data_IF_717515347424
#
_entry.id   IF_717515347424
#
_cell.length_a   1.000
_cell.length_b   1.000
_cell.length_c   1.000
_cell.angle_alpha   90.00
_cell.angle_beta   90.00
_cell.angle_gamma   90.00
#
_symmetry.space_group_name_H-M   'P 1'
#
loop_
_entity.id
_entity.type
_entity.pdbx_description
1 polymer ?
#
# COMPACT_ATOMS: atom_id res chain seq x y z
N UNK A 1 47.53 -12.54 1.42
CA UNK A 1 46.45 -12.00 0.42
C UNK A 1 46.06 -10.03 1.21
N UNK A 2 46.20 -9.72 0.26
CA UNK A 2 46.38 -8.23 1.00
C UNK A 2 45.12 -7.47 1.25
N UNK A 3 44.75 -6.99 2.41
CA UNK A 3 43.07 -6.38 2.92
C UNK A 3 43.57 -5.02 1.75
N UNK A 4 43.82 -4.82 0.94
CA UNK A 4 44.04 -3.84 0.08
C UNK A 4 43.46 -4.15 -1.27
N UNK A 5 43.53 -5.06 -1.72
CA UNK A 5 42.89 -5.42 -2.55
C UNK A 5 41.57 -5.96 -2.58
N UNK A 6 41.05 -6.52 -1.61
CA UNK A 6 39.37 -6.55 -1.65
C UNK A 6 38.87 -5.50 -0.77
N UNK A 7 39.53 -4.16 -0.48
CA UNK A 7 38.77 -2.77 -0.94
C UNK A 7 38.47 -2.45 -2.13
N UNK A 8 39.66 -2.89 -2.94
CA UNK A 8 39.64 -2.35 -4.30
C UNK A 8 38.86 -3.00 -5.32
N UNK A 9 38.46 -4.06 -4.85
CA UNK A 9 37.30 -5.25 -5.66
C UNK A 9 35.84 -4.87 -4.69
N UNK A 10 35.76 -4.29 -3.78
CA UNK A 10 34.39 -3.63 -3.11
C UNK A 10 33.78 -2.59 -3.87
N UNK A 11 35.15 -1.79 -3.98
CA UNK A 11 34.95 -0.26 -4.47
C UNK A 11 34.44 -0.71 -6.19
N UNK A 12 34.92 -1.67 -7.05
CA UNK A 12 35.08 -1.47 -8.51
C UNK A 12 33.69 -2.53 -8.58
N UNK A 13 33.46 -3.29 -7.48
CA UNK A 13 31.64 -3.94 -7.39
C UNK A 13 30.64 -2.51 -7.59
N UNK A 14 31.02 -1.71 -6.36
CA UNK A 14 30.24 -0.56 -6.17
C UNK A 14 29.76 0.29 -7.45
N UNK A 15 31.36 0.68 -7.82
CA UNK A 15 31.20 1.51 -9.46
C UNK A 15 30.95 0.60 -10.23
N UNK A 16 30.72 -0.86 -10.11
CA UNK A 16 30.09 -1.46 -11.56
C UNK A 16 28.68 -1.91 -11.78
N UNK A 17 28.66 -2.10 -10.00
CA UNK A 17 27.06 -1.73 -10.05
C UNK A 17 26.02 -0.40 -10.18
N UNK A 18 26.94 0.80 -9.98
CA UNK A 18 26.50 1.95 -9.98
C UNK A 18 26.78 2.43 -11.64
N UNK A 19 27.73 1.51 -12.62
CA UNK A 19 27.49 1.23 -13.86
C UNK A 19 26.14 0.59 -14.88
N UNK A 20 26.30 -0.69 -13.88
CA UNK A 20 25.16 -1.17 -14.54
C UNK A 20 23.89 -0.75 -14.33
N UNK A 21 23.62 0.37 -12.90
CA UNK A 21 22.88 1.31 -13.14
C UNK A 21 21.99 2.18 -14.24
N UNK A 22 23.38 3.01 -14.52
CA UNK A 22 22.79 3.44 -15.53
C UNK A 22 23.07 3.34 -17.37
N UNK A 23 23.03 2.08 -17.65
CA UNK A 23 22.66 1.53 -18.76
C UNK A 23 21.94 0.74 -18.94
N UNK A 24 20.00 0.95 -19.17
CA UNK A 24 19.63 0.75 -20.39
C UNK A 24 18.08 0.08 -19.54
N UNK A 25 17.69 1.76 -19.16
CA UNK A 25 16.07 2.07 -19.98
C UNK A 25 16.14 3.05 -20.86
N UNK A 26 16.62 2.67 -22.02
CA UNK A 26 16.42 3.63 -23.29
C UNK A 26 15.07 3.67 -23.73
N UNK A 27 14.26 4.73 -23.15
CA UNK A 27 13.01 5.35 -23.79
C UNK A 27 13.72 6.05 -24.89
N UNK A 28 13.26 5.73 -25.89
CA UNK A 28 13.61 6.47 -27.39
C UNK A 28 12.30 7.37 -26.92
N UNK A 29 12.66 8.63 -26.87
CA UNK A 29 11.78 9.90 -26.83
C UNK A 29 11.91 9.85 -28.18
N UNK A 30 10.93 9.41 -29.01
CA UNK A 30 10.21 9.74 -30.30
C UNK A 30 9.96 11.66 -30.79
N UNK A 31 10.68 12.10 -30.52
CA UNK A 31 10.34 13.66 -30.78
C UNK A 31 9.22 13.95 -32.47
N UNK A 32 8.05 13.11 -31.61
CA UNK A 32 7.06 12.87 -32.48
C UNK A 32 6.25 14.66 -31.96
N UNK A 33 6.75 15.77 -32.83
CA UNK A 33 6.07 16.78 -32.88
C UNK A 33 4.92 16.46 -33.28
N UNK A 34 3.55 16.22 -32.52
CA UNK A 34 2.40 16.39 -33.15
C UNK A 34 2.14 17.37 -33.83
N UNK A 35 2.39 17.67 -35.08
CA UNK A 35 1.88 18.38 -36.19
C UNK A 35 0.40 18.39 -36.02
N UNK A 36 -0.14 19.16 -35.58
CA UNK A 36 -1.58 19.50 -35.44
C UNK A 36 -1.91 19.61 -37.03
N UNK A 37 -2.31 18.35 -37.59
CA UNK A 37 -2.85 18.02 -38.83
C UNK A 37 -3.78 18.95 -39.00
N UNK A 38 -4.00 19.89 -39.60
CA UNK A 38 -5.26 20.97 -39.98
C UNK A 38 -5.95 20.26 -41.28
N UNK A 39 -6.27 18.95 -41.23
CA UNK A 39 -6.73 18.30 -42.21
C UNK A 39 -8.40 17.99 -41.25
N UNK A 40 -8.99 18.90 -42.14
CA UNK A 40 -10.49 18.81 -41.96
C UNK A 40 -10.97 17.30 -42.07
N UNK A 41 -12.14 16.81 -41.37
CA UNK A 41 -12.76 15.14 -41.97
C UNK A 41 -13.77 15.94 -42.67
N UNK A 42 -13.40 15.21 -44.24
CA UNK A 42 -14.70 15.49 -44.83
C UNK A 42 -15.62 14.06 -45.00
N UNK A 43 -16.72 14.14 -44.56
CA UNK A 43 -17.35 13.24 -44.18
C UNK A 43 -17.98 12.79 -45.65
N UNK A 44 -18.07 11.43 -45.51
CA UNK A 44 -18.89 10.53 -46.70
C UNK A 44 -19.86 9.62 -46.43
N UNK A 45 -20.63 9.34 -47.11
CA UNK A 45 -21.72 8.01 -46.74
C UNK A 45 -21.12 6.64 -46.13
N UNK A 46 -19.99 6.60 -46.67
CA UNK A 46 -19.17 5.13 -46.08
C UNK A 46 -18.43 5.05 -45.02
N UNK A 47 -18.26 4.69 -44.14
CA UNK A 47 -17.14 4.76 -43.11
C UNK A 47 -15.91 4.71 -43.14
N UNK A 48 -15.41 5.83 -42.64
CA UNK A 48 -13.90 6.20 -42.63
C UNK A 48 -13.59 6.37 -41.50
N UNK A 49 -12.21 5.78 -41.32
CA UNK A 49 -11.41 6.10 -39.57
C UNK A 49 -10.86 7.45 -39.67
N UNK A 50 -11.13 7.45 -38.30
CA UNK A 50 -10.59 9.19 -37.74
C UNK A 50 -9.38 8.97 -37.38
N UNK A 51 -8.31 9.72 -37.58
CA UNK A 51 -6.81 9.80 -36.99
C UNK A 51 -7.17 10.23 -35.67
N UNK A 52 -6.17 9.65 -34.70
CA UNK A 52 -5.97 10.01 -33.45
C UNK A 52 -6.03 11.84 -33.31
N UNK A 53 -6.71 12.56 -32.46
CA UNK A 53 -6.64 14.18 -32.46
C UNK A 53 -7.27 14.83 -33.87
N UNK A 54 -7.64 14.09 -34.73
CA UNK A 54 -8.43 14.78 -36.06
C UNK A 54 -9.89 15.46 -35.46
N UNK A 55 -10.50 16.69 -35.48
CA UNK A 55 -11.39 16.99 -35.07
C UNK A 55 -12.80 17.11 -35.96
N UNK A 56 -13.35 16.24 -36.35
CA UNK A 56 -14.73 16.00 -36.47
C UNK A 56 -16.16 16.89 -36.49
N UNK A 57 -16.72 17.34 -37.87
CA UNK A 57 -17.66 18.23 -37.58
C UNK A 57 -19.25 16.91 -36.76
N UNK A 58 -19.82 18.27 -35.99
CA UNK A 58 -21.12 17.63 -35.61
C UNK A 58 -21.92 16.99 -36.51
N UNK A 59 -22.91 16.30 -35.97
CA UNK A 59 -23.65 15.24 -36.74
C UNK A 59 -23.45 13.85 -37.53
N UNK A 60 -22.21 13.41 -37.24
CA UNK A 60 -21.56 12.30 -38.01
C UNK A 60 -22.07 11.32 -37.21
N UNK A 61 -22.44 10.02 -37.69
CA UNK A 61 -22.64 8.49 -37.04
C UNK A 61 -21.20 8.39 -36.74
N UNK A 62 -20.88 8.43 -35.76
CA UNK A 62 -19.17 7.78 -35.00
C UNK A 62 -19.69 6.33 -34.41
N UNK A 63 -18.43 5.43 -34.17
CA UNK A 63 -18.28 3.94 -33.99
C UNK A 63 -17.63 3.83 -33.52
N UNK A 64 -16.82 3.23 -32.83
CA UNK A 64 -15.48 2.62 -31.96
C UNK A 64 -15.51 0.80 -33.01
N UNK A 65 -14.59 0.40 -33.79
CA UNK A 65 -14.40 -0.70 -34.49
C UNK A 65 -14.38 -1.58 -33.68
N UNK A 66 -14.43 -2.87 -32.97
CA UNK A 66 -13.98 -3.46 -31.61
C UNK A 66 -13.16 -4.29 -32.41
N UNK A 67 -12.75 -4.82 -33.86
CA UNK A 67 -11.72 -5.50 -34.14
C UNK A 67 -10.18 -5.03 -34.53
N UNK A 68 -10.63 -3.86 -35.06
CA UNK A 68 -9.49 -2.66 -34.89
C UNK A 68 -8.88 -1.96 -34.19
N UNK A 69 -10.11 -1.20 -33.09
CA UNK A 69 -9.79 -0.65 -32.08
C UNK A 69 -10.18 0.97 -32.32
N UNK A 70 -10.26 0.97 -33.76
CA UNK A 70 -9.76 2.58 -34.12
C UNK A 70 -11.26 3.16 -34.71
N UNK A 71 -11.71 4.77 -34.43
CA UNK A 71 -12.86 5.50 -34.11
C UNK A 71 -12.80 5.62 -35.75
N UNK A 72 -14.33 5.20 -36.27
CA UNK A 72 -14.76 5.27 -37.30
C UNK A 72 -16.15 6.14 -37.02
N UNK A 73 -16.23 7.26 -38.48
CA UNK A 73 -17.39 8.57 -38.54
C UNK A 73 -17.99 8.10 -40.26
N UNK A 74 -19.26 8.20 -40.45
CA UNK A 74 -19.79 8.68 -41.62
C UNK A 74 -21.19 9.92 -41.35
N UNK A 75 -21.49 10.71 -42.99
CA UNK A 75 -22.77 11.14 -42.90
C UNK A 75 -24.06 9.95 -42.19
N UNK A 76 -24.94 10.85 -41.81
CA UNK A 76 -26.35 10.23 -41.22
C UNK A 76 -27.05 10.20 -42.67
N UNK A 77 -27.68 8.63 -42.84
CA UNK A 77 -28.72 8.96 -43.91
C UNK A 77 -30.47 9.18 -43.04
N UNK A 78 -31.06 9.28 -43.73
CA UNK A 78 -32.14 9.14 -43.37
C UNK A 78 -33.56 8.19 -42.52
N UNK A 79 -32.63 7.41 -42.93
CA UNK A 79 -32.95 5.83 -42.08
C UNK A 79 -32.45 5.33 -40.72
N UNK A 80 -31.50 5.64 -40.54
CA UNK A 80 -30.42 5.48 -39.68
C UNK A 80 -31.62 5.90 -38.45
N UNK A 81 -32.67 6.61 -38.49
CA UNK A 81 -33.51 6.87 -37.02
C UNK A 81 -34.36 6.08 -36.55
N UNK A 82 -34.39 4.66 -37.23
CA UNK A 82 -35.10 3.57 -36.70
C UNK A 82 -34.34 2.50 -36.12
N UNK A 83 -34.01 2.62 -34.67
CA UNK A 83 -33.18 1.72 -34.36
C UNK A 83 -33.62 1.34 -32.59
N UNK A 84 -34.12 0.97 -31.95
CA UNK A 84 -34.18 0.82 -30.19
C UNK A 84 -32.97 0.99 -29.55
N UNK A 85 -33.65 1.97 -28.34
CA UNK A 85 -32.78 1.81 -27.07
C UNK A 85 -34.26 2.08 -26.20
N UNK A 86 -34.36 1.60 -25.32
CA UNK A 86 -35.70 2.11 -24.26
C UNK A 86 -34.27 3.08 -23.05
N UNK A 87 -34.33 3.74 -23.11
CA UNK A 87 -34.69 5.07 -21.44
C UNK A 87 -34.31 6.47 -21.93
N UNK A 88 -35.28 7.28 -22.69
CA UNK A 88 -35.12 8.77 -22.79
C UNK A 88 -36.93 8.93 -22.59
N UNK A 89 -37.28 9.69 -21.29
CA UNK A 89 -38.14 10.37 -20.28
C UNK A 89 -38.42 11.34 -21.44
N UNK A 90 -39.91 11.25 -22.27
CA UNK A 90 -40.02 12.25 -23.32
C UNK A 90 -40.66 13.61 -22.32
N UNK A 91 -39.60 14.80 -22.38
CA UNK A 91 -40.25 16.19 -22.32
C UNK A 91 -40.46 16.79 -23.71
N UNK A 92 -41.40 17.01 -23.70
CA UNK A 92 -42.84 17.79 -24.61
C UNK A 92 -42.30 18.97 -24.90
N UNK A 93 -42.60 18.82 -26.14
CA UNK A 93 -41.57 19.32 -27.44
C UNK A 93 -42.06 20.84 -27.55
N UNK A 94 -41.84 21.44 -26.44
CA UNK A 94 -41.74 23.21 -26.77
C UNK A 94 -40.43 23.78 -25.87
N UNK A 95 -39.53 23.29 -26.01
CA UNK A 95 -38.27 24.15 -25.82
C UNK A 95 -37.51 25.01 -27.56
N UNK A 96 -37.15 26.41 -27.65
CA UNK A 96 -36.76 25.86 -29.03
C UNK A 96 -34.99 25.24 -29.08
N UNK A 97 -35.18 25.11 -30.15
CA UNK A 97 -33.03 24.23 -30.54
C UNK A 97 -32.33 25.57 -29.76
N UNK A 98 -31.16 25.18 -29.09
CA UNK A 98 -30.35 26.73 -28.69
C UNK A 98 -29.39 26.10 -29.74
N UNK A 99 -29.92 27.09 -30.66
CA UNK A 99 -28.94 27.73 -31.69
C UNK A 99 -28.82 29.17 -32.25
N UNK A 100 -30.09 29.42 -31.46
CA UNK A 100 -30.03 31.19 -31.54
C UNK A 100 -29.45 31.96 -30.49
N UNK A 101 -27.94 32.43 -31.38
CA UNK A 101 -27.19 33.48 -30.92
C UNK A 101 -27.88 34.73 -29.68
N UNK A 102 -29.46 34.75 -30.00
CA UNK A 102 -29.97 36.17 -29.05
C UNK A 102 -30.25 35.22 -27.44
N UNK A 103 -30.24 34.31 -27.93
CA UNK A 103 -30.79 33.43 -26.48
C UNK A 103 -29.32 33.26 -25.59
N UNK A 104 -28.33 32.83 -25.99
CA UNK A 104 -27.24 33.33 -25.24
C UNK A 104 -27.09 35.17 -24.91
N UNK A 105 -27.20 35.82 -25.75
CA UNK A 105 -27.21 36.90 -25.30
C UNK A 105 -28.00 37.52 -24.37
N UNK A 106 -29.38 36.87 -24.23
CA UNK A 106 -30.17 37.14 -23.28
C UNK A 106 -30.04 36.73 -21.93
N UNK A 107 -29.35 35.09 -21.50
CA UNK A 107 -28.90 34.48 -20.44
C UNK A 107 -27.89 35.46 -19.86
N UNK A 108 -26.78 35.93 -20.96
CA UNK A 108 -25.51 36.86 -20.33
C UNK A 108 -25.85 38.44 -19.86
N UNK A 109 -27.61 38.59 -20.20
CA UNK A 109 -27.91 39.81 -19.70
C UNK A 109 -29.19 40.08 -18.16
N UNK A 110 -29.19 38.76 -18.15
CA UNK A 110 -29.79 38.08 -16.44
C UNK A 110 -28.84 37.57 -15.92
N UNK A 111 -28.00 36.65 -16.01
CA UNK A 111 -26.86 36.34 -14.82
C UNK A 111 -25.70 37.18 -14.96
N UNK A 112 -26.20 38.36 -13.85
CA UNK A 112 -24.32 39.05 -13.20
C UNK A 112 -23.44 37.70 -13.12
N UNK A 113 -22.95 37.20 -14.53
CA UNK A 113 -21.53 36.39 -14.33
C UNK A 113 -20.92 36.93 -13.42
N UNK A 114 -19.75 36.80 -13.00
CA UNK A 114 -18.80 37.39 -12.05
C UNK A 114 -17.74 37.81 -13.60
N UNK A 115 -17.55 38.64 -13.19
CA UNK A 115 -16.49 39.19 -14.39
C UNK A 115 -15.23 38.26 -14.20
N UNK A 116 -14.63 37.83 -15.15
CA UNK A 116 -12.93 36.79 -15.23
C UNK A 116 -11.95 37.84 -14.01
N UNK A 117 -12.43 39.03 -14.09
CA UNK A 117 -10.99 39.87 -13.35
C UNK A 117 -11.70 39.79 -11.31
N UNK A 118 -12.96 39.72 -11.30
CA UNK A 118 -13.62 39.12 -9.50
C UNK A 118 -13.08 38.02 -9.48
N UNK A 119 -13.39 37.10 -10.49
CA UNK A 119 -12.63 35.23 -10.46
C UNK A 119 -11.58 35.08 -10.02
N UNK A 120 -10.47 36.30 -11.06
CA UNK A 120 -9.17 35.87 -10.70
C UNK A 120 -8.52 36.55 -9.92
N UNK A 121 -9.46 37.76 -9.32
CA UNK A 121 -9.12 38.30 -7.54
C UNK A 121 -10.21 37.12 -6.35
N UNK A 122 -10.93 37.16 -6.49
CA UNK A 122 -10.89 35.70 -6.03
C UNK A 122 -9.95 34.14 -5.72
N UNK A 123 -9.93 34.07 -7.23
CA UNK A 123 -8.86 32.97 -6.96
C UNK A 123 -7.39 33.57 -6.69
N UNK A 124 -6.92 34.63 -6.69
CA UNK A 124 -5.43 34.93 -5.86
C UNK A 124 -5.83 35.15 -4.71
N UNK A 125 -6.81 35.34 -3.83
CA UNK A 125 -7.60 35.93 -2.94
C UNK A 125 -7.31 34.73 -2.31
N UNK A 126 -7.90 33.56 -2.31
CA UNK A 126 -8.01 31.77 -2.55
C UNK A 126 -6.48 31.82 -2.47
N UNK A 127 -5.65 31.83 -3.22
CA UNK A 127 -4.16 31.14 -3.25
C UNK A 127 -2.98 32.00 -2.45
N UNK A 128 -3.74 32.86 -1.57
CA UNK A 128 -2.61 33.96 -0.61
C UNK A 128 -2.71 33.31 0.49
N UNK A 129 -3.09 32.26 0.79
CA UNK A 129 -3.01 31.53 2.06
C UNK A 129 -2.66 30.00 1.55
N UNK A 130 -2.76 29.68 0.43
CA UNK A 130 -2.26 28.53 0.36
C UNK A 130 -0.88 27.98 0.55
N UNK A 131 -0.50 26.74 1.35
CA UNK A 131 0.41 26.67 1.38
C UNK A 131 0.27 25.34 1.11
N UNK A 132 1.76 24.96 -0.14
CA UNK A 132 1.69 23.52 -0.50
C UNK A 132 2.77 22.80 0.53
N UNK A 133 2.13 21.41 0.45
CA UNK A 133 2.67 20.22 1.72
C UNK A 133 4.31 20.55 1.92
N UNK A 134 5.36 20.48 0.39
CA UNK A 134 6.52 20.99 0.78
C UNK A 134 7.01 22.28 1.47
N UNK A 135 6.32 23.19 1.14
CA UNK A 135 6.52 24.50 2.06
C UNK A 135 6.33 24.12 3.62
N UNK A 136 5.06 23.30 4.54
CA UNK A 136 4.74 23.13 5.43
C UNK A 136 5.96 22.26 5.70
N UNK A 137 6.08 21.03 5.22
CA UNK A 137 6.91 20.25 5.23
C UNK A 137 8.79 21.15 5.94
N UNK A 138 8.98 21.87 4.89
CA UNK A 138 10.40 22.77 4.98
C UNK A 138 10.45 23.68 6.41
N UNK A 139 9.11 24.06 7.10
CA UNK A 139 8.11 24.77 8.15
C UNK A 139 9.14 24.02 9.16
N UNK A 140 8.13 22.72 8.94
CA UNK A 140 8.27 21.94 9.91
C UNK A 140 9.56 21.14 10.49
N UNK A 141 10.20 21.16 9.12
CA UNK A 141 11.67 20.30 9.69
C UNK A 141 12.66 21.41 10.29
N UNK A 142 12.42 22.88 9.64
CA UNK A 142 13.12 24.07 10.30
C UNK A 142 12.63 23.92 11.83
N UNK A 143 11.44 24.01 12.56
CA UNK A 143 11.18 24.08 13.87
C UNK A 143 11.37 22.85 14.52
N UNK A 144 11.50 21.42 13.66
CA UNK A 144 11.96 20.49 14.69
C UNK A 144 13.47 20.72 14.79
N UNK A 145 14.04 21.07 13.85
CA UNK A 145 15.86 21.33 14.52
C UNK A 145 15.83 22.60 15.24
N UNK A 146 15.28 23.42 15.72
CA UNK A 146 15.29 24.20 16.52
C UNK A 146 14.58 24.12 17.70
N UNK A 147 13.19 23.06 18.14
CA UNK A 147 12.74 22.53 19.22
C UNK A 147 13.57 22.34 20.47
N UNK A 148 12.88 22.84 21.46
CA UNK A 148 13.77 22.85 23.31
C UNK A 148 12.39 22.01 24.00
N UNK A 149 11.38 22.52 23.62
CA UNK A 149 10.20 21.87 24.68
C UNK A 149 9.75 20.68 23.89
N UNK A 150 9.13 19.73 25.08
CA UNK A 150 8.72 18.38 24.99
C UNK A 150 7.00 18.81 23.88
N UNK A 151 6.53 19.49 24.18
CA UNK A 151 5.21 20.28 23.77
C UNK A 151 5.04 20.31 22.08
N UNK A 152 6.19 21.35 22.14
CA UNK A 152 6.34 21.32 20.73
C UNK A 152 6.99 20.01 20.04
N UNK A 153 7.55 19.51 20.34
CA UNK A 153 8.33 18.12 19.67
C UNK A 153 7.39 17.37 19.50
N UNK A 154 5.90 16.79 20.13
CA UNK A 154 5.26 16.25 19.83
C UNK A 154 4.01 17.06 19.30
N UNK A 155 3.90 17.93 18.96
CA UNK A 155 3.11 18.98 18.06
C UNK A 155 3.62 18.32 16.65
N UNK A 156 5.30 18.68 16.81
CA UNK A 156 5.68 18.87 15.40
C UNK A 156 5.63 17.28 14.77
N UNK A 157 5.67 16.22 15.62
CA UNK A 157 5.83 15.15 15.17
C UNK A 157 4.15 14.51 14.86
N UNK A 158 3.36 15.18 15.79
CA UNK A 158 1.88 14.80 15.08
C UNK A 158 1.63 15.61 13.74
N UNK A 159 1.81 16.74 13.50
CA UNK A 159 1.72 17.63 12.39
C UNK A 159 2.54 16.73 11.12
N UNK A 160 3.70 15.89 11.34
CA UNK A 160 4.41 15.33 10.26
C UNK A 160 3.84 14.32 9.77
N UNK A 161 3.09 12.99 11.22
CA UNK A 161 2.34 12.09 10.77
C UNK A 161 1.48 11.92 9.74
N UNK A 162 0.59 12.95 9.68
CA UNK A 162 -0.52 13.61 8.77
C UNK A 162 0.12 13.63 7.78
N UNK A 163 1.00 14.79 7.25
CA UNK A 163 1.98 15.09 5.96
C UNK A 163 2.62 13.52 5.59
N UNK A 164 3.21 12.70 6.23
CA UNK A 164 4.04 12.21 5.47
C UNK A 164 3.30 10.81 4.99
N UNK A 165 1.89 10.50 4.85
CA UNK A 165 1.45 9.56 4.42
C UNK A 165 1.54 9.18 2.89
N UNK A 166 1.40 10.78 2.05
CA UNK A 166 1.62 11.15 1.01
C UNK A 166 3.38 10.66 0.29
N UNK A 167 3.22 10.39 -0.44
CA UNK A 167 4.04 9.82 -1.01
C UNK A 167 5.54 10.19 -1.47
N UNK A 168 4.90 11.83 -1.87
CA UNK A 168 6.18 12.74 -2.20
C UNK A 168 6.54 13.51 -0.88
N UNK A 169 5.66 13.74 0.11
CA UNK A 169 6.20 14.14 1.00
C UNK A 169 7.33 13.11 1.63
N UNK A 170 6.89 11.84 2.44
CA UNK A 170 7.45 11.07 2.65
C UNK A 170 9.38 11.43 2.05
N UNK A 171 9.49 11.15 0.82
CA UNK A 171 10.51 11.71 -0.29
C UNK A 171 11.17 12.65 0.42
N UNK A 172 10.59 13.98 -0.05
CA UNK A 172 11.06 15.20 0.40
C UNK A 172 11.52 15.31 2.14
N UNK A 173 10.96 14.69 2.93
CA UNK A 173 11.61 14.79 3.79
C UNK A 173 12.74 13.85 4.14
N UNK A 174 12.65 12.87 3.70
CA UNK A 174 14.03 12.22 3.56
C UNK A 174 14.94 12.85 2.59
N UNK A 175 14.83 13.56 1.52
CA UNK A 175 15.93 14.07 1.11
C UNK A 175 16.61 15.76 1.95
N UNK A 176 15.89 16.05 2.94
CA UNK A 176 16.15 16.86 3.72
C UNK A 176 17.12 16.39 5.06
N UNK A 177 16.69 15.11 5.19
CA UNK A 177 17.44 14.30 6.19
C UNK A 177 16.69 14.30 6.91
N UNK A 178 15.59 14.31 7.17
CA UNK A 178 13.93 13.89 8.62
C UNK A 178 14.50 12.48 9.48
N UNK A 179 14.91 11.55 8.25
CA UNK A 179 14.38 10.21 8.76
C UNK A 179 15.80 9.71 9.47
N UNK A 180 16.96 10.13 9.95
CA UNK A 180 17.89 10.05 10.63
C UNK A 180 17.29 10.42 12.12
N UNK A 181 16.23 11.53 11.74
CA UNK A 181 15.80 12.79 13.05
C UNK A 181 15.19 11.79 14.24
N UNK A 182 13.97 11.14 13.03
CA UNK A 182 13.00 10.17 13.53
C UNK A 182 13.70 8.91 13.88
N UNK A 183 14.65 8.51 13.54
CA UNK A 183 15.27 7.18 13.74
C UNK A 183 16.08 7.59 15.63
N UNK A 184 16.53 9.00 15.53
CA UNK A 184 17.15 9.33 17.08
C UNK A 184 15.74 9.73 18.23
N UNK A 185 14.69 10.05 17.62
CA UNK A 185 14.05 10.30 18.56
C UNK A 185 12.54 8.91 18.38
N UNK A 186 13.02 7.96 18.07
CA UNK A 186 12.30 7.02 18.72
C UNK A 186 13.40 6.42 19.84
N UNK A 187 15.08 6.92 19.71
CA UNK A 187 15.67 6.40 21.00
C UNK A 187 15.33 6.74 22.41
N UNK A 188 14.30 7.98 22.66
CA UNK A 188 13.93 8.74 23.19
C UNK A 188 13.58 7.84 24.34
N UNK A 189 13.95 8.70 26.02
CA UNK A 189 13.12 7.69 26.59
C UNK A 189 11.78 8.68 27.11
N UNK A 190 11.18 9.53 26.18
CA UNK A 190 9.60 9.96 26.55
C UNK A 190 9.45 9.21 25.29
N UNK A 191 8.69 8.08 26.01
CA UNK A 191 7.32 7.17 24.88
C UNK A 191 6.26 7.73 23.98
N UNK A 192 6.23 9.02 24.69
CA UNK A 192 5.05 9.37 23.83
C UNK A 192 5.92 9.97 21.91
N UNK A 193 6.97 10.46 22.48
CA UNK A 193 8.51 10.94 21.30
C UNK A 193 8.53 9.79 20.76
N UNK A 194 9.17 8.70 21.10
CA UNK A 194 9.18 7.56 20.79
C UNK A 194 8.45 6.60 19.37
N UNK A 195 6.83 7.08 20.33
CA UNK A 195 5.69 6.38 19.67
C UNK A 195 5.24 7.08 18.19
N UNK A 196 5.55 8.81 18.44
CA UNK A 196 5.52 9.24 16.97
C UNK A 196 6.07 9.62 16.04
N UNK A 197 7.38 9.52 16.89
CA UNK A 197 8.38 9.35 15.68
C UNK A 197 8.43 7.74 15.24
N UNK A 198 8.11 7.07 15.50
CA UNK A 198 7.80 5.12 14.79
C UNK A 198 6.85 5.87 13.77
N UNK A 199 5.77 5.97 14.48
CA UNK A 199 4.37 6.80 13.27
C UNK A 199 4.82 7.59 11.91
N UNK A 200 5.26 8.71 12.35
CA UNK A 200 5.85 9.32 11.24
C UNK A 200 7.11 8.26 10.02
N UNK A 201 7.83 7.62 10.79
CA UNK A 201 9.21 7.03 10.20
C UNK A 201 8.06 6.23 9.35
N UNK A 202 7.07 5.35 10.22
CA UNK A 202 6.25 3.87 8.77
C UNK A 202 5.49 5.00 7.82
N UNK A 203 4.96 5.96 8.25
CA UNK A 203 4.43 6.91 7.27
C UNK A 203 4.97 7.28 6.42
N UNK A 204 6.39 7.77 6.46
CA UNK A 204 7.69 7.96 5.17
C UNK A 204 7.85 6.80 4.27
N UNK A 205 7.58 5.88 4.82
CA UNK A 205 8.61 4.60 4.23
C UNK A 205 7.19 4.04 3.74
N UNK A 206 6.44 3.53 4.30
CA UNK A 206 5.44 2.19 3.69
C UNK A 206 4.81 2.42 2.21
N UNK A 207 4.77 1.47 1.95
CA UNK A 207 4.44 1.90 -0.02
C UNK A 207 5.43 2.92 -0.36
N UNK A 208 6.19 2.81 -0.03
CA UNK A 208 7.24 4.20 -0.48
C UNK A 208 8.88 3.70 -0.80
N UNK A 209 8.44 2.68 -2.10
CA UNK A 209 10.15 1.83 -2.24
C UNK A 209 11.20 2.77 -2.61
N UNK A 210 11.30 3.66 -2.87
CA UNK A 210 12.31 4.80 -3.30
C UNK A 210 12.86 5.22 -2.02
N UNK A 211 12.12 5.88 -0.65
CA UNK A 211 12.06 5.66 0.71
C UNK A 211 13.09 4.21 1.31
N UNK A 212 12.17 3.35 1.14
CA UNK A 212 12.39 2.25 1.78
C UNK A 212 13.69 1.78 1.22
N UNK A 213 13.83 1.81 -0.13
CA UNK A 213 15.30 1.09 -0.24
C UNK A 213 16.58 1.70 0.24
N UNK A 214 16.78 4.02 -0.16
CA UNK A 214 17.48 4.56 0.98
C UNK A 214 17.56 4.20 2.18
N UNK A 215 16.83 3.55 3.19
CA UNK A 215 16.47 3.85 4.45
C UNK A 215 17.46 2.87 5.15
N UNK A 216 16.95 1.08 4.54
CA UNK A 216 17.17 -0.05 4.48
C UNK A 216 18.07 -0.52 5.58
N UNK A 217 19.49 0.19 5.32
CA UNK A 217 20.50 0.08 6.27
C UNK A 217 20.07 0.12 8.00
N UNK A 218 18.92 0.95 7.72
CA UNK A 218 18.52 0.96 9.50
C UNK A 218 17.47 0.16 10.04
N UNK A 219 17.31 -0.91 9.35
CA UNK A 219 16.47 -2.31 9.89
C UNK A 219 17.48 -2.81 11.31
N UNK A 220 18.83 -2.95 10.98
CA UNK A 220 19.19 -3.47 12.15
C UNK A 220 19.40 -2.50 13.63
N UNK A 221 18.96 -0.95 12.99
CA UNK A 221 18.50 -0.53 14.50
C UNK A 221 17.28 -0.45 15.04
N UNK A 222 16.31 -1.03 14.38
CA UNK A 222 15.07 -0.99 14.66
C UNK A 222 14.84 -2.36 15.31
N UNK A 223 15.44 -3.56 14.98
CA UNK A 223 15.32 -4.76 15.44
C UNK A 223 16.06 -4.55 16.80
N UNK A 224 17.63 -3.90 16.68
CA UNK A 224 17.98 -3.72 18.24
C UNK A 224 16.89 -2.77 19.43
N UNK A 225 15.66 -2.13 18.61
CA UNK A 225 15.60 -0.95 19.68
C UNK A 225 13.80 -1.94 20.52
N UNK A 226 13.41 -2.71 19.19
CA UNK A 226 12.39 -3.56 19.35
C UNK A 226 13.08 -5.14 20.70
N UNK A 227 14.42 -5.46 20.78
CA UNK A 227 15.33 -5.94 21.33
C UNK A 227 15.23 -5.93 23.17
N UNK A 228 15.31 -4.24 23.19
CA UNK A 228 15.21 -3.67 24.34
C UNK A 228 14.56 -2.76 25.32
N UNK A 229 13.02 -2.35 24.18
CA UNK A 229 12.22 -1.70 24.86
C UNK A 229 11.19 -2.05 25.59
N UNK A 230 10.53 -1.84 26.39
CA UNK A 230 9.69 -2.77 27.28
C UNK A 230 8.69 -2.19 27.47
N UNK A 231 7.91 -0.90 26.73
CA UNK A 231 6.57 -0.25 26.69
C UNK A 231 6.28 -1.12 25.51
N UNK A 232 4.98 -1.61 25.89
CA UNK A 232 4.35 -2.44 24.99
C UNK A 232 3.82 -1.72 23.67
N UNK A 233 3.48 -0.49 23.63
CA UNK A 233 2.91 0.50 22.43
C UNK A 233 3.79 1.23 21.59
N UNK A 234 4.86 1.67 22.20
CA UNK A 234 6.50 1.86 21.60
C UNK A 234 7.20 0.54 20.83
N UNK A 235 6.73 -0.37 21.41
CA UNK A 235 6.89 -1.77 20.55
C UNK A 235 5.93 -1.94 19.52
N UNK A 236 4.94 -1.96 19.76
CA UNK A 236 3.99 -2.15 18.42
C UNK A 236 3.99 -1.03 17.44
N UNK A 237 4.68 0.18 17.63
CA UNK A 237 4.70 0.98 16.69
C UNK A 237 6.69 1.19 15.92
N UNK A 238 7.40 0.85 16.99
CA UNK A 238 8.81 0.20 16.26
C UNK A 238 8.23 -1.25 15.35
N UNK A 239 8.02 -1.92 15.94
CA UNK A 239 7.21 -3.60 14.88
C UNK A 239 6.57 -2.88 13.69
N UNK A 240 5.72 -1.70 13.48
CA UNK A 240 5.04 -1.37 12.57
C UNK A 240 6.00 -0.84 11.36
N UNK A 241 6.90 0.43 12.17
CA UNK A 241 7.86 1.07 11.41
C UNK A 241 8.70 0.09 10.76
N UNK A 242 9.42 -1.02 11.55
CA UNK A 242 9.88 -2.45 10.61
C UNK A 242 9.49 -3.02 9.53
N UNK A 243 7.70 -3.27 9.69
CA UNK A 243 7.20 -3.87 8.94
C UNK A 243 6.75 -3.14 7.65
N UNK A 244 7.05 -1.36 7.59
CA UNK A 244 6.84 -0.75 7.03
C UNK A 244 7.89 -0.32 5.81
N UNK A 245 8.75 -0.51 6.63
CA UNK A 245 10.39 -0.54 5.66
C UNK A 245 11.10 -1.96 4.77
N UNK A 246 10.30 -3.25 5.33
CA UNK A 246 10.66 -4.31 4.92
C UNK A 246 9.80 -5.10 4.05
N UNK A 247 8.23 -4.77 3.93
CA UNK A 247 7.50 -5.06 3.76
C UNK A 247 7.26 -4.75 1.78
N UNK A 248 6.43 -6.05 1.01
CA UNK A 248 6.79 -5.60 -0.34
C UNK A 248 8.17 -5.16 -0.80
N UNK A 249 9.23 -5.68 -0.42
CA UNK A 249 10.72 -5.21 -1.07
C UNK A 249 11.60 -6.48 -0.53
N UNK A 250 12.16 -7.41 -1.92
CA UNK A 250 12.95 -8.90 -1.19
C UNK A 250 14.05 -7.94 -0.68
N UNK A 251 14.63 -6.93 -1.20
CA UNK A 251 15.72 -6.73 -0.13
C UNK A 251 15.65 -6.49 0.96
N UNK A 252 14.45 -5.85 1.59
CA UNK A 252 14.21 -5.22 2.66
C UNK A 252 13.68 -6.76 3.68
N UNK A 253 13.37 -7.63 3.24
CA UNK A 253 12.88 -8.64 3.91
C UNK A 253 13.68 -9.67 4.01
N UNK A 254 15.57 -9.68 3.20
CA UNK A 254 16.18 -10.08 3.27
C UNK A 254 17.15 -9.69 4.17
N UNK A 255 17.41 -8.44 4.19
CA UNK A 255 18.40 -7.72 5.25
C UNK A 255 17.20 -8.09 6.78
N UNK A 256 15.95 -7.80 6.85
CA UNK A 256 15.26 -8.52 8.41
C UNK A 256 16.07 -9.55 8.31
N UNK A 257 15.46 -10.62 7.73
CA UNK A 257 16.16 -11.54 8.10
C UNK A 257 17.95 -12.09 8.52
N UNK A 258 19.00 -11.61 7.58
CA UNK A 258 20.20 -11.51 7.56
C UNK A 258 20.59 -10.74 9.07
N UNK A 259 20.38 -9.59 9.46
CA UNK A 259 20.51 -9.49 10.61
C UNK A 259 19.13 -10.17 12.07
N UNK A 260 19.29 -11.00 11.92
CA UNK A 260 18.08 -12.04 13.04
C UNK A 260 16.88 -11.50 13.12
N UNK A 261 16.10 -10.88 12.47
CA UNK A 261 14.94 -10.16 12.74
C UNK A 261 13.85 -11.46 13.18
N UNK A 262 13.52 -12.60 12.77
CA UNK A 262 12.78 -13.49 12.95
C UNK A 262 13.24 -14.00 14.46
N UNK A 263 14.80 -14.18 14.81
CA UNK A 263 15.19 -14.44 16.10
C UNK A 263 14.74 -13.76 17.34
N UNK A 264 14.62 -12.40 17.07
CA UNK A 264 14.51 -11.24 17.80
C UNK A 264 12.99 -11.49 18.25
N UNK A 265 12.30 -11.51 17.18
CA UNK A 265 10.16 -11.61 17.24
C UNK A 265 10.04 -13.24 18.09
N UNK A 266 10.38 -14.04 17.97
CA UNK A 266 10.39 -15.19 18.39
C UNK A 266 10.68 -15.22 19.89
N UNK A 267 11.65 -14.49 20.63
CA UNK A 267 12.46 -14.26 21.64
C UNK A 267 10.98 -13.49 22.48
N UNK A 268 10.63 -12.78 21.85
CA UNK A 268 9.51 -11.32 21.49
C UNK A 268 8.06 -12.81 21.84
N UNK A 269 8.01 -13.66 21.37
CA UNK A 269 6.78 -14.58 21.30
C UNK A 269 7.06 -15.01 23.06
N UNK A 270 7.88 -15.37 23.57
CA UNK A 270 8.39 -16.56 24.57
C UNK A 270 8.21 -15.10 25.48
N UNK A 271 8.69 -14.13 25.81
CA UNK A 271 8.36 -13.18 27.02
C UNK A 271 6.67 -13.05 27.75
N UNK A 272 6.40 -13.61 29.02
CA UNK A 272 5.11 -13.00 29.49
C UNK A 272 4.87 -11.95 29.13
N UNK A 273 3.17 -11.81 28.90
CA UNK A 273 2.43 -11.04 28.35
C UNK A 273 2.81 -10.26 27.05
N UNK A 274 2.25 -9.54 26.75
CA UNK A 274 2.47 -8.27 25.87
C UNK A 274 1.49 -8.98 24.53
N UNK A 275 0.86 -9.18 24.79
CA UNK A 275 -0.17 -9.95 24.35
C UNK A 275 -0.89 -9.33 22.62
N UNK A 276 -1.16 -8.21 22.78
CA UNK A 276 -1.50 -7.04 21.44
C UNK A 276 0.04 -6.76 20.62
N UNK A 277 1.40 -7.00 21.42
CA UNK A 277 2.62 -6.88 20.72
C UNK A 277 2.44 -8.69 19.88
N UNK A 278 2.02 -9.31 20.73
CA UNK A 278 2.41 -10.94 19.67
C UNK A 278 1.45 -11.55 18.33
N UNK A 279 0.55 -10.74 18.79
CA UNK A 279 -0.82 -10.89 17.76
C UNK A 279 -0.30 -9.64 16.50
N UNK A 280 0.48 -8.75 17.00
CA UNK A 280 1.30 -8.05 15.91
C UNK A 280 2.48 -8.72 15.06
N UNK A 281 3.41 -9.42 16.09
CA UNK A 281 3.81 -9.89 15.49
C UNK A 281 3.50 -10.81 14.69
N UNK A 282 2.88 -12.11 14.71
CA UNK A 282 2.17 -13.27 13.93
C UNK A 282 1.52 -12.46 13.24
N UNK A 283 0.98 -11.09 13.09
CA UNK A 283 0.11 -10.81 12.05
C UNK A 283 1.15 -10.43 11.05
N UNK A 284 2.41 -10.05 11.06
CA UNK A 284 3.86 -9.48 10.15
C UNK A 284 4.39 -10.93 9.32
N UNK A 285 4.45 -12.02 10.48
CA UNK A 285 4.41 -12.96 10.25
C UNK A 285 4.08 -13.75 8.31
N UNK A 286 2.12 -13.56 8.96
CA UNK A 286 1.53 -13.83 8.21
C UNK A 286 1.34 -13.08 6.87
N UNK A 287 1.81 -11.56 6.69
CA UNK A 287 1.52 -10.75 5.62
C UNK A 287 3.09 -11.02 4.96
N UNK A 288 3.99 -11.52 6.21
CA UNK A 288 5.72 -11.45 4.74
C UNK A 288 5.48 -12.75 4.09
N UNK A 289 5.06 -14.16 4.70
CA UNK A 289 4.42 -15.09 4.19
C UNK A 289 3.38 -15.10 2.68
N UNK A 290 2.23 -14.24 3.27
CA UNK A 290 1.46 -14.32 2.02
C UNK A 290 2.36 -13.57 1.13
N UNK A 291 3.04 -12.41 1.18
CA UNK A 291 3.93 -11.66 0.20
C UNK A 291 4.63 -12.56 -0.69
N UNK A 292 5.48 -13.52 0.14
CA UNK A 292 6.88 -14.93 -0.74
C UNK A 292 5.73 -15.52 -1.12
N UNK A 293 4.45 -15.66 -0.95
CA UNK A 293 3.38 -17.02 -1.89
C UNK A 293 3.14 -16.52 -3.18
N UNK A 294 2.56 -14.68 -3.28
CA UNK A 294 2.31 -14.29 -3.93
C UNK A 294 3.43 -13.94 -5.24
N UNK A 295 4.60 -13.77 -4.62
CA UNK A 295 5.64 -13.61 -5.67
C UNK A 295 5.92 -14.70 -6.31
N UNK A 296 5.34 -16.00 -5.97
CA UNK A 296 5.92 -17.31 -6.68
C UNK A 296 5.62 -17.21 -8.29
N UNK A 297 4.77 -16.61 -8.65
CA UNK A 297 4.42 -16.17 -10.54
C UNK A 297 5.75 -14.90 -10.63
N UNK A 298 6.26 -14.60 -10.16
CA UNK A 298 7.78 -13.66 -10.74
C UNK A 298 8.40 -14.25 -10.32
N UNK A 299 9.23 -15.33 -11.72
CA UNK A 299 10.25 -15.70 -12.13
C UNK A 299 11.34 -15.00 -11.51
N UNK A 300 11.51 -15.13 -10.07
CA UNK A 300 12.87 -14.73 -9.53
C UNK A 300 13.35 -15.36 -8.32
N UNK A 301 14.22 -15.85 -8.57
CA UNK A 301 15.06 -17.15 -8.02
C UNK A 301 15.66 -16.80 -6.62
N UNK A 302 15.62 -14.99 -6.43
CA UNK A 302 15.86 -14.22 -5.09
C UNK A 302 14.63 -14.57 -4.33
N UNK A 303 13.23 -14.12 -4.59
CA UNK A 303 11.98 -14.50 -4.01
C UNK A 303 11.82 -15.61 -3.25
N UNK A 304 12.11 -16.84 -3.91
CA UNK A 304 11.89 -18.15 -3.42
C UNK A 304 13.50 -18.57 -2.84
N UNK A 305 14.51 -18.01 -2.70
CA UNK A 305 15.53 -17.86 -1.44
C UNK A 305 14.77 -17.70 -0.63
N UNK A 306 14.44 -16.37 -0.72
CA UNK A 306 14.06 -15.46 0.99
C UNK A 306 12.99 -16.89 1.56
N UNK A 307 11.96 -16.80 0.43
CA UNK A 307 10.43 -17.62 1.03
C UNK A 307 11.26 -19.52 1.96
N UNK A 308 12.04 -19.57 0.97
CA UNK A 308 12.47 -21.18 1.95
C UNK A 308 13.11 -21.05 2.62
N UNK A 309 13.80 -19.54 3.04
CA UNK A 309 14.59 -19.22 4.41
C UNK A 309 13.66 -18.73 5.53
N UNK A 310 13.17 -18.49 5.19
CA UNK A 310 11.50 -17.94 6.33
C UNK A 310 11.01 -18.90 6.55
N UNK A 311 10.50 -19.88 5.78
CA UNK A 311 9.56 -21.48 6.04
C UNK A 311 10.88 -22.39 6.97
N UNK A 312 12.06 -22.22 6.82
CA UNK A 312 13.10 -22.84 7.54
C UNK A 312 13.19 -22.76 8.45
N UNK A 313 13.34 -21.30 8.94
CA UNK A 313 13.49 -20.32 10.22
C UNK A 313 12.45 -20.14 11.22
N UNK A 314 11.08 -20.43 10.56
CA UNK A 314 9.91 -20.50 11.10
C UNK A 314 9.34 -22.16 12.12
N UNK A 315 9.93 -23.17 10.66
CA UNK A 315 10.06 -24.46 11.27
C UNK A 315 11.39 -25.22 12.14
N UNK A 316 12.24 -24.70 12.14
CA UNK A 316 13.37 -24.86 12.95
C UNK A 316 12.93 -24.49 14.64
N UNK A 317 12.10 -23.59 14.95
CA UNK A 317 11.64 -22.31 15.88
C UNK A 317 10.26 -22.85 16.70
N UNK A 318 10.38 -22.42 17.53
CA UNK A 318 8.97 -22.72 18.69
C UNK A 318 7.68 -21.74 18.28
N UNK A 319 7.67 -20.70 16.93
CA UNK A 319 6.37 -20.43 16.57
C UNK A 319 5.41 -21.17 16.80
N UNK A 320 5.26 -22.30 16.42
CA UNK A 320 3.97 -23.03 16.27
C UNK A 320 3.59 -22.97 17.96
N UNK A 321 4.53 -23.55 18.81
CA UNK A 321 4.24 -23.71 20.20
C UNK A 321 3.79 -22.75 20.69
N UNK A 322 4.58 -21.19 20.47
CA UNK A 322 4.45 -19.85 21.34
C UNK A 322 3.01 -19.29 21.11
N UNK A 323 2.43 -20.15 19.64
CA UNK A 323 1.19 -19.27 18.84
C UNK A 323 0.15 -20.01 19.48
N UNK A 324 0.04 -21.19 19.86
CA UNK A 324 -1.17 -21.82 20.31
C UNK A 324 -1.80 -21.16 21.33
N UNK A 325 -0.95 -20.59 22.35
CA UNK A 325 -1.88 -20.20 23.88
C UNK A 325 -2.62 -19.11 23.42
N UNK A 326 -2.16 -18.04 22.26
CA UNK A 326 -2.90 -17.23 22.18
C UNK A 326 -4.58 -17.50 21.12
N UNK A 327 -4.83 -18.23 21.12
CA UNK A 327 -6.08 -18.61 20.60
C UNK A 327 -7.15 -18.31 21.67
N UNK A 328 -6.49 -18.28 23.11
CA UNK A 328 -7.88 -17.91 23.98
C UNK A 328 -7.77 -16.68 24.26
N UNK A 329 -7.17 -15.24 23.53
CA UNK A 329 -7.89 -14.07 23.53
C UNK A 329 -9.11 -14.32 23.36
N UNK A 330 -10.06 -13.11 23.90
CA UNK A 330 -11.66 -13.06 23.76
C UNK A 330 -11.77 -12.28 22.08
N UNK A 331 -11.21 -11.37 21.92
CA UNK A 331 -11.39 -11.04 20.91
C UNK A 331 -11.26 -11.31 19.76
N UNK A 332 -12.23 -11.75 18.78
CA UNK A 332 -12.44 -12.62 17.08
C UNK A 332 -11.59 -11.47 16.13
N UNK A 333 -11.04 -10.56 16.10
CA UNK A 333 -9.91 -10.69 15.16
C UNK A 333 -8.63 -10.69 15.43
N UNK A 334 -8.66 -10.58 16.87
CA UNK A 334 -7.32 -11.28 17.63
C UNK A 334 -7.26 -12.86 17.07
N UNK A 335 -8.19 -13.48 17.29
CA UNK A 335 -8.02 -15.16 17.09
C UNK A 335 -8.01 -15.08 15.97
N UNK A 336 -8.19 -14.54 14.85
CA UNK A 336 -8.26 -14.97 13.20
C UNK A 336 -7.37 -14.13 13.15
N UNK A 337 -6.24 -13.40 13.33
CA UNK A 337 -4.90 -13.48 13.42
C UNK A 337 -3.95 -14.72 13.82
N UNK A 338 -4.47 -14.96 14.68
CA UNK A 338 -3.58 -16.15 15.61
C UNK A 338 -3.98 -17.20 14.76
N UNK A 339 -5.12 -18.01 14.29
CA UNK A 339 -5.32 -18.95 13.60
C UNK A 339 -5.15 -18.84 11.91
N UNK A 340 -5.20 -17.13 11.33
CA UNK A 340 -4.02 -17.30 10.32
C UNK A 340 -2.84 -17.41 10.27
N UNK A 341 -2.12 -17.20 11.32
CA UNK A 341 -0.70 -17.24 11.31
C UNK A 341 -0.44 -19.46 11.69
N UNK A 342 -1.14 -19.73 12.29
CA UNK A 342 -1.08 -21.59 12.62
C UNK A 342 -1.56 -21.85 10.90
N UNK A 343 -2.10 -21.29 10.04
CA UNK A 343 -2.20 -21.82 8.58
C UNK A 343 -1.00 -21.63 8.06
N UNK A 344 -0.77 -20.03 8.00
CA UNK A 344 0.45 -19.67 7.16
C UNK A 344 1.57 -20.77 7.50
N UNK A 345 2.22 -21.03 8.68
CA UNK A 345 3.35 -21.95 9.47
C UNK A 345 3.42 -23.13 9.46
N UNK A 346 1.70 -23.66 8.43
CA UNK A 346 1.99 -25.00 8.93
C UNK A 346 2.00 -25.88 9.73
N UNK A 347 1.30 -25.21 10.87
CA UNK A 347 1.62 -25.64 12.15
C UNK A 347 1.05 -27.20 12.19
N UNK A 348 1.92 -28.13 13.19
CA UNK A 348 0.94 -29.77 13.44
C UNK A 348 1.84 -29.51 14.57
N UNK A 349 0.65 -29.95 15.41
CA UNK A 349 0.57 -30.45 17.10
C UNK A 349 0.25 -31.92 17.34
N UNK A 350 0.66 -32.56 18.22
CA UNK A 350 -0.33 -34.21 18.57
C UNK A 350 -1.04 -34.03 19.46
N UNK A 351 -0.93 -32.70 20.21
CA UNK A 351 -1.91 -31.98 21.88
C UNK A 351 -2.91 -32.20 21.49
N UNK A 352 -3.69 -33.48 21.76
CA UNK A 352 -5.04 -33.20 22.41
C UNK A 352 -5.67 -32.39 23.28
N UNK A 353 -4.85 -31.59 24.10
CA UNK A 353 -5.48 -29.77 24.34
C UNK A 353 -5.61 -29.41 23.65
N UNK A 354 -4.78 -29.09 22.45
CA UNK A 354 -5.07 -27.37 21.14
C UNK A 354 -6.08 -28.41 20.18
N UNK A 355 -5.89 -29.43 20.23
CA UNK A 355 -7.08 -30.24 19.09
C UNK A 355 -7.98 -29.76 19.68
N UNK A 356 -8.63 -29.97 21.11
CA UNK A 356 -9.70 -30.17 21.52
C UNK A 356 -10.40 -28.59 21.79
N UNK A 357 -9.24 -27.58 22.01
CA UNK A 357 -9.86 -26.07 21.69
C UNK A 357 -9.91 -25.67 20.49
N UNK A 358 -9.24 -25.96 19.37
CA UNK A 358 -9.78 -25.95 18.05
C UNK A 358 -11.32 -26.24 17.73
N UNK A 359 -11.59 -27.61 18.03
CA UNK A 359 -12.93 -28.15 17.84
C UNK A 359 -13.80 -27.01 18.52
N UNK A 360 -13.84 -27.19 20.09
CA UNK A 360 -14.75 -25.71 20.71
C UNK A 360 -14.65 -24.32 19.93
N UNK A 361 -13.57 -23.93 19.50
CA UNK A 361 -13.47 -22.71 18.93
C UNK A 361 -14.10 -22.81 17.31
N UNK A 362 -14.02 -23.40 16.39
CA UNK A 362 -14.47 -23.97 15.27
C UNK A 362 -16.26 -23.72 15.64
N UNK A 363 -16.44 -24.90 16.71
CA UNK A 363 -18.15 -25.02 16.54
C UNK A 363 -18.52 -23.25 17.11
N UNK A 364 -17.79 -23.16 18.11
CA UNK A 364 -18.59 -21.47 18.52
C UNK A 364 -19.05 -20.90 17.20
N UNK A 365 -18.03 -20.56 16.34
CA UNK A 365 -17.77 -20.37 14.99
C UNK A 365 -18.77 -20.08 14.16
N UNK A 366 -19.09 -21.72 13.80
CA UNK A 366 -20.32 -22.21 13.17
C UNK A 366 -21.88 -21.82 13.98
N UNK A 367 -21.64 -21.90 14.90
CA UNK A 367 -23.01 -21.28 15.63
C UNK A 367 -23.24 -19.87 15.16
N UNK A 368 -22.19 -19.03 15.47
CA UNK A 368 -22.31 -18.00 15.24
C UNK A 368 -22.53 -17.49 14.01
N UNK A 369 -21.60 -17.95 13.09
CA UNK A 369 -22.07 -18.23 11.60
C UNK A 369 -23.66 -18.30 10.74
N UNK A 370 -24.31 -19.24 12.19
CA UNK A 370 -25.75 -19.35 11.53
C UNK A 370 -26.67 -18.63 12.63
N UNK A 371 -25.90 -18.12 13.49
CA UNK A 371 -26.87 -16.86 13.85
C UNK A 371 -26.66 -15.51 13.24
N UNK A 372 -25.73 -15.31 12.32
CA UNK A 372 -24.62 -14.13 11.45
C UNK A 372 -26.73 -13.93 10.94
N UNK A 373 -26.87 -12.59 10.96
CA UNK A 373 -27.82 -11.37 10.24
C UNK A 373 -27.02 -10.89 9.08
N UNK A 374 -25.72 -10.03 9.34
CA UNK A 374 -25.92 -9.52 8.41
C UNK A 374 -25.23 -10.44 7.09
N UNK A 375 -24.80 -11.84 7.25
CA UNK A 375 -24.91 -12.54 6.55
C UNK A 375 -23.39 -12.31 5.30
N UNK A 376 -21.96 -11.52 5.97
CA UNK A 376 -20.81 -11.34 5.51
C UNK A 376 -20.33 -12.32 5.30
N UNK A 377 -20.51 -13.34 6.06
CA UNK A 377 -19.45 -14.53 5.92
C UNK A 377 -18.35 -14.63 6.69
N UNK A 378 -18.18 -13.65 7.45
CA UNK A 378 -16.98 -13.63 8.56
C UNK A 378 -16.91 -14.60 9.05
N UNK A 379 -17.40 -15.06 9.83
CA UNK A 379 -17.90 -16.36 10.62
C UNK A 379 -17.84 -17.82 10.38
N UNK A 380 -18.23 -17.98 9.11
CA UNK A 380 -18.40 -18.98 8.60
C UNK A 380 -16.67 -18.97 7.78
N UNK A 381 -16.43 -18.17 7.29
CA UNK A 381 -14.53 -17.96 7.06
C UNK A 381 -13.85 -18.20 8.25
N UNK A 382 -13.96 -17.74 9.17
CA UNK A 382 -13.20 -17.80 10.55
C UNK A 382 -13.49 -19.65 10.93
N UNK A 383 -14.50 -20.32 10.73
CA UNK A 383 -14.49 -21.87 11.05
C UNK A 383 -14.03 -22.32 10.36
N UNK A 384 -13.86 -21.93 8.54
CA UNK A 384 -12.89 -22.75 8.18
C UNK A 384 -11.58 -22.76 8.07
N UNK A 385 -10.56 -21.56 8.46
CA UNK A 385 -9.85 -21.44 9.09
C UNK A 385 -8.98 -22.44 10.03
N UNK A 386 -10.32 -22.46 11.55
CA UNK A 386 -9.94 -23.57 12.65
C UNK A 386 -10.19 -25.25 11.51
N UNK A 387 -10.99 -25.30 10.35
CA UNK A 387 -10.84 -26.34 10.18
C UNK A 387 -9.53 -26.94 9.24
N UNK A 388 -9.07 -25.64 8.28
CA UNK A 388 -7.38 -25.37 7.91
C UNK A 388 -6.99 -26.38 8.79
N UNK A 389 -6.68 -25.69 10.06
CA UNK A 389 -5.53 -26.19 11.26
C UNK A 389 -5.72 -27.37 11.80
N UNK A 390 -7.14 -27.84 11.77
CA UNK A 390 -7.17 -29.62 12.05
C UNK A 390 -7.33 -30.20 11.24
N UNK A 391 -7.16 -29.93 9.60
CA UNK A 391 -6.66 -31.04 9.30
C UNK A 391 -5.34 -31.59 8.60
N UNK A 392 -4.31 -30.06 9.38
CA UNK A 392 -2.87 -30.29 9.61
C UNK A 392 -2.72 -31.68 10.71
N UNK A 393 -3.58 -31.89 11.43
CA UNK A 393 -3.21 -33.16 12.60
C UNK A 393 -3.10 -34.37 12.13
N UNK A 394 -2.37 -35.26 11.84
CA UNK A 394 -2.12 -36.44 11.71
C UNK A 394 -3.30 -37.13 12.17
N UNK A 395 -3.71 -38.04 11.19
CA UNK A 395 -5.12 -39.34 11.86
C UNK A 395 -4.56 -39.75 12.34
N UNK A 396 -5.35 -39.68 13.75
CA UNK A 396 -4.98 -40.58 14.91
C UNK A 396 -3.94 -42.27 14.04
N UNK A 397 -2.73 -42.38 14.48
CA UNK A 397 -2.22 -43.76 14.21
C UNK A 397 -3.54 -45.03 14.77
N UNK A 398 -3.79 -46.16 14.35
CA UNK A 398 -4.79 -47.39 14.82
C UNK A 398 -4.03 -47.37 16.53
N UNK A 399 -2.69 -47.05 16.66
CA UNK A 399 -2.57 -47.55 18.05
C UNK A 399 -3.31 -46.84 19.19
N UNK A 400 -3.86 -45.40 18.78
CA UNK A 400 -4.14 -44.43 19.52
C UNK A 400 -5.43 -44.70 19.97
N UNK A 401 -6.02 -45.64 19.30
CA UNK A 401 -7.42 -45.74 19.41
C UNK A 401 -7.73 -47.09 20.34
#
# INVERSE_FOLDING_TARGET
MNKFVLATFLLALTMWSYSQAKEGVKIRYSEDKHKISGEKFYPTKEWQTVKEDQAIPPGLHVRLNLETGKKEAKLMDENDNKGQNDNLVVVPDDQPSITDEIYLKSLLKEKKLRSMDELKKDFEALNANYQTDAEILKSLFKEYNGRKARDTHLRILNDLDGLLHQVDNGQEWMKMGGIPLLINDMNSTDFEIAKAAALCFAAAVQSNPQVQVKVIHHVSVLIRRLAIITDEDVSIKILYATSALVRNIPVGLHTFIQHGGLDELEKILQRPGLIKLKIKILTFITDMMTECENSKHLERETAKKIYNKVLTSLSERNWCENSWSLLQVDEHDSREKVVKSLVAMNCKTNDLMHRSNLKVLRDEYRVLAANDIDGDGYFESLAELFDKVLNNFSKPSKSDL
#
